data_IF_634784320706
#
_entry.id   IF_634784320706
#
_cell.length_a   1.000
_cell.length_b   1.000
_cell.length_c   1.000
_cell.angle_alpha   90.00
_cell.angle_beta   90.00
_cell.angle_gamma   90.00
#
_symmetry.space_group_name_H-M   'P 1'
#
loop_
_entity.id
_entity.type
_entity.pdbx_description
1 polymer ?
#
# COMPACT_ATOMS: atom_id res chain seq x y z
N UNK A 1 6.94 2.67 4.55
CA UNK A 1 8.02 2.35 3.58
C UNK A 1 7.51 0.77 3.17
N UNK A 2 7.20 0.64 2.31
CA UNK A 2 7.50 -0.95 1.65
C UNK A 2 8.62 -1.28 1.26
N UNK A 3 9.37 -2.36 2.12
CA UNK A 3 11.04 -2.69 1.31
C UNK A 3 10.78 -2.59 0.08
N UNK A 4 11.95 -2.04 -0.64
CA UNK A 4 12.24 -2.39 -2.44
C UNK A 4 12.42 -3.85 -2.32
N UNK A 5 12.54 -4.64 -1.25
CA UNK A 5 12.56 -5.81 -1.55
C UNK A 5 11.36 -6.74 -2.06
N UNK A 6 10.05 -6.79 -1.61
CA UNK A 6 9.11 -6.77 -1.34
C UNK A 6 8.53 -6.55 -2.80
N UNK A 7 9.18 -5.42 -3.44
CA UNK A 7 8.47 -5.39 -4.90
C UNK A 7 8.34 -6.20 -6.17
N UNK A 8 8.99 -6.99 -5.94
CA UNK A 8 9.30 -8.02 -6.80
C UNK A 8 9.17 -9.56 -6.71
N UNK A 9 8.25 -9.80 -5.51
CA UNK A 9 7.63 -10.83 -4.82
C UNK A 9 6.24 -11.45 -5.47
N UNK A 10 5.71 -10.04 -5.40
CA UNK A 10 4.37 -10.05 -5.88
C UNK A 10 4.30 -10.60 -7.28
N UNK A 11 3.02 -11.20 -7.47
CA UNK A 11 3.14 -11.21 -9.19
C UNK A 11 2.05 -9.74 -9.81
N UNK A 12 2.34 -10.00 -11.03
CA UNK A 12 2.03 -8.63 -11.78
C UNK A 12 0.56 -8.30 -11.75
N UNK A 13 -0.24 -9.45 -11.47
CA UNK A 13 -1.49 -9.67 -11.35
C UNK A 13 -2.46 -9.07 -9.92
N UNK A 14 -0.90 -8.69 -8.89
CA UNK A 14 -1.32 -7.98 -7.58
C UNK A 14 -0.75 -6.53 -7.73
N UNK A 15 -0.40 -6.05 -8.76
CA UNK A 15 -0.12 -4.87 -8.86
C UNK A 15 -1.60 -3.92 -8.81
N UNK A 16 -0.92 -3.18 -8.76
CA UNK A 16 -2.55 -1.84 -8.81
C UNK A 16 -1.75 -1.23 -10.24
N UNK A 17 -2.43 -1.35 -11.41
CA UNK A 17 -2.04 -0.71 -12.66
C UNK A 17 -2.24 0.66 -12.92
N UNK A 18 -1.60 1.34 -13.90
CA UNK A 18 -1.79 2.53 -14.03
C UNK A 18 -2.72 2.84 -13.76
N UNK A 19 -3.07 4.17 -13.02
CA UNK A 19 -4.36 4.67 -12.83
C UNK A 19 -4.88 5.84 -13.58
N UNK A 20 -5.97 5.99 -14.03
CA UNK A 20 -6.59 7.45 -14.50
C UNK A 20 -7.16 8.36 -13.52
N UNK A 21 -7.03 9.26 -13.78
CA UNK A 21 -7.91 10.45 -13.42
C UNK A 21 -9.28 10.24 -12.77
N UNK A 22 -9.32 10.40 -11.15
CA UNK A 22 -10.54 9.91 -10.43
C UNK A 22 -10.84 7.97 -11.04
N UNK A 23 -9.97 7.46 -11.56
CA UNK A 23 -10.27 5.92 -11.40
C UNK A 23 -10.20 5.53 -9.50
N UNK A 24 -10.67 4.17 -9.74
CA UNK A 24 -10.80 3.78 -8.20
C UNK A 24 -10.12 2.24 -8.28
N UNK A 25 -9.19 1.78 -8.26
CA UNK A 25 -8.71 0.43 -7.40
C UNK A 25 -9.20 -0.17 -5.67
N UNK A 26 -9.38 -1.42 -5.95
CA UNK A 26 -9.51 -1.97 -4.14
C UNK A 26 -8.71 -3.27 -4.04
N UNK A 27 -8.08 -3.36 -3.21
CA UNK A 27 -7.02 -4.62 -3.17
C UNK A 27 -6.74 -4.88 -1.97
N UNK A 28 -5.68 -5.60 -1.57
CA UNK A 28 -5.41 -6.25 -0.44
C UNK A 28 -3.96 -5.63 0.04
N UNK A 29 -3.54 -5.66 1.40
CA UNK A 29 -1.95 -5.39 2.36
C UNK A 29 -2.18 -5.99 2.60
N UNK A 30 -0.68 -7.13 2.72
CA UNK A 30 0.16 -7.80 3.38
C UNK A 30 0.84 -7.82 4.04
N UNK A 31 1.26 -7.71 5.58
CA UNK A 31 2.02 -6.78 6.38
C UNK A 31 2.63 -8.26 7.04
N UNK A 32 3.75 -8.83 6.68
CA UNK A 32 4.66 -9.93 7.60
C UNK A 32 5.46 -9.41 8.68
N UNK A 33 4.72 -8.73 9.77
CA UNK A 33 5.59 -8.16 10.81
C UNK A 33 5.35 -9.07 12.24
N UNK A 34 6.01 -8.89 13.21
CA UNK A 34 5.57 -9.85 14.20
C UNK A 34 4.79 -9.14 14.92
N UNK A 35 4.36 -7.97 15.15
CA UNK A 35 3.79 -7.22 15.64
C UNK A 35 2.15 -7.35 15.79
N UNK A 36 1.43 -7.22 16.48
CA UNK A 36 -0.12 -7.76 16.16
C UNK A 36 -1.18 -6.68 16.38
N UNK A 37 0.00 -5.31 16.42
CA UNK A 37 -0.92 -4.35 16.38
C UNK A 37 -0.24 -3.08 15.84
N UNK A 38 -0.96 -1.89 15.58
CA UNK A 38 -0.61 -0.96 15.31
C UNK A 38 -1.05 0.09 14.31
N UNK A 39 -0.40 0.83 13.68
CA UNK A 39 -1.19 1.88 12.76
C UNK A 39 -0.77 1.46 11.53
N UNK A 40 -1.73 1.67 10.58
CA UNK A 40 -1.47 1.67 9.08
C UNK A 40 -1.38 3.14 8.42
N UNK A 41 -0.08 3.87 8.16
CA UNK A 41 -0.26 4.98 7.21
C UNK A 41 0.03 4.85 6.18
N UNK A 42 -1.10 5.86 5.38
CA UNK A 42 -0.50 6.66 3.64
C UNK A 42 -0.46 7.35 3.67
N UNK A 43 1.03 7.41 3.35
CA UNK A 43 1.80 9.27 3.31
C UNK A 43 2.51 8.98 1.94
N UNK A 44 1.88 9.32 0.65
CA UNK A 44 2.40 9.40 -0.30
C UNK A 44 2.93 10.47 -0.82
N UNK A 45 4.44 10.33 -1.33
CA UNK A 45 5.88 11.67 -1.03
C UNK A 45 5.12 12.68 -2.06
N UNK A 46 4.55 12.73 -3.20
CA UNK A 46 3.76 13.46 -4.17
C UNK A 46 2.45 14.18 -4.00
N UNK A 47 1.48 13.94 -3.06
CA UNK A 47 0.46 14.32 -3.04
C UNK A 47 0.15 14.45 -1.83
N UNK A 48 -0.70 15.68 -1.56
CA UNK A 48 -1.60 16.20 0.10
C UNK A 48 -2.74 15.30 0.27
N UNK A 49 -2.56 14.21 0.22
CA UNK A 49 -3.80 13.30 0.39
C UNK A 49 -2.94 12.10 1.54
N UNK A 50 -3.17 12.43 2.63
CA UNK A 50 -2.81 11.50 3.73
C UNK A 50 -3.66 10.92 4.33
N UNK A 51 -3.63 9.59 4.61
CA UNK A 51 -4.61 9.18 6.23
C UNK A 51 -4.05 8.14 7.27
N UNK A 52 -4.50 7.94 7.97
CA UNK A 52 -4.27 6.89 8.78
C UNK A 52 -5.01 6.24 9.41
N UNK A 53 -5.32 4.92 9.64
CA UNK A 53 -6.02 3.49 9.92
C UNK A 53 -5.26 3.19 11.67
N UNK A 54 -5.62 2.58 12.63
CA UNK A 54 -5.56 1.66 13.73
C UNK A 54 -6.23 -0.05 13.49
N UNK A 55 -5.48 -0.47 13.04
CA UNK A 55 -5.47 -1.97 13.36
C UNK A 55 -6.15 -2.73 14.88
#
# INVERSE_FOLDING_TARGET
MASAASYMCLPDAERIPEMGPAERATGKIVLDVPAKTGTLVYAPGFVDQAWEWKL
#
